data_IF_104532945732
#
_entry.id   IF_104532945732
#
_cell.length_a   1.000
_cell.length_b   1.000
_cell.length_c   1.000
_cell.angle_alpha   90.00
_cell.angle_beta   90.00
_cell.angle_gamma   90.00
#
_symmetry.space_group_name_H-M   'P 1'
#
loop_
_entity.id
_entity.type
_entity.pdbx_description
1 polymer ?
#
# COMPACT_ATOMS: atom_id res chain seq x y z
N UNK A 1 -7.73 -5.05 2.67
CA UNK A 1 -9.02 -4.82 2.08
C UNK A 1 -9.45 -4.33 1.09
N UNK A 2 -8.30 -3.48 -0.29
CA UNK A 2 -8.45 -3.47 -0.98
C UNK A 2 -8.45 -4.93 -2.09
N UNK A 3 -7.61 -5.25 -1.79
CA UNK A 3 -7.24 -6.50 -2.56
C UNK A 3 -8.52 -7.62 -2.24
N UNK A 4 -8.67 -8.14 -1.65
CA UNK A 4 -9.94 -8.43 -0.93
C UNK A 4 -11.70 -8.40 -2.09
N UNK A 5 -11.67 -6.79 -1.73
CA UNK A 5 -12.64 -6.50 -2.95
C UNK A 5 -12.51 -6.94 -4.35
N UNK A 6 -11.06 -6.56 -4.56
CA UNK A 6 -11.03 -6.56 -6.25
C UNK A 6 -11.06 -7.63 -6.23
N UNK A 7 -10.87 -8.90 -5.48
CA UNK A 7 -10.84 -9.81 -5.54
C UNK A 7 -12.00 -10.58 -5.68
N UNK A 8 -13.27 -10.46 -4.82
CA UNK A 8 -14.54 -10.73 -4.79
C UNK A 8 -15.12 -10.67 -6.28
N UNK A 9 -14.83 -9.46 -7.26
CA UNK A 9 -15.10 -8.69 -8.46
C UNK A 9 -14.43 -9.99 -8.94
N UNK A 10 -12.80 -9.96 -9.28
CA UNK A 10 -12.32 -11.16 -10.25
C UNK A 10 -13.23 -12.50 -10.32
N UNK A 11 -13.53 -12.93 -8.90
CA UNK A 11 -14.06 -13.91 -8.98
C UNK A 11 -15.57 -14.32 -10.09
N UNK A 12 -16.25 -13.32 -10.16
CA UNK A 12 -17.57 -13.31 -11.27
C UNK A 12 -16.45 -13.37 -12.48
N UNK A 13 -15.49 -12.44 -12.80
CA UNK A 13 -14.98 -12.77 -13.92
C UNK A 13 -14.41 -14.00 -14.27
N UNK A 14 -13.67 -14.71 -13.47
CA UNK A 14 -12.62 -15.98 -13.77
C UNK A 14 -13.62 -17.02 -13.69
N UNK A 15 -14.92 -17.00 -12.85
CA UNK A 15 -15.97 -18.22 -13.04
C UNK A 15 -16.09 -18.63 -14.15
N UNK A 16 -16.70 -17.82 -15.16
CA UNK A 16 -16.89 -17.54 -16.15
C UNK A 16 -16.19 -17.73 -17.41
N UNK A 17 -14.80 -16.85 -17.49
CA UNK A 17 -13.76 -16.60 -18.02
C UNK A 17 -12.40 -17.13 -17.58
N UNK A 18 -12.23 -18.21 -17.43
CA UNK A 18 -10.92 -18.20 -16.63
C UNK A 18 -9.79 -17.57 -17.54
N UNK A 19 -9.57 -18.17 -18.88
CA UNK A 19 -8.67 -17.28 -19.32
C UNK A 19 -8.02 -15.80 -19.04
N UNK A 20 -9.26 -14.69 -18.40
CA UNK A 20 -8.89 -13.81 -18.25
C UNK A 20 -8.76 -13.74 -16.69
N UNK A 21 -8.10 -14.55 -15.98
CA UNK A 21 -7.53 -14.51 -14.70
C UNK A 21 -6.16 -13.64 -14.86
N UNK A 22 -5.74 -13.72 -15.63
CA UNK A 22 -3.80 -13.14 -15.84
C UNK A 22 -4.63 -11.23 -15.32
N UNK A 23 -5.23 -10.76 -16.43
CA UNK A 23 -5.62 -9.46 -16.19
C UNK A 23 -6.57 -8.97 -15.26
N UNK A 24 -7.70 -9.73 -14.44
CA UNK A 24 -7.83 -9.69 -12.76
C UNK A 24 -7.15 -9.74 -11.93
N UNK A 25 -5.92 -10.95 -11.74
CA UNK A 25 -5.04 -10.90 -10.80
C UNK A 25 -4.05 -9.52 -11.12
N UNK A 26 -3.80 -9.04 -11.79
CA UNK A 26 -3.33 -7.24 -11.99
C UNK A 26 -3.69 -6.31 -11.37
N UNK A 27 -5.01 -6.36 -11.57
CA UNK A 27 -6.04 -5.46 -10.67
C UNK A 27 -5.86 -5.46 -9.62
N UNK A 28 -6.38 -6.97 -8.90
CA UNK A 28 -6.30 -7.63 -7.89
C UNK A 28 -4.98 -7.44 -6.84
N UNK A 29 -3.88 -7.26 -7.67
CA UNK A 29 -2.51 -6.85 -6.84
C UNK A 29 -2.59 -6.04 -6.52
N UNK A 30 -2.41 -4.86 -7.04
CA UNK A 30 -2.42 -3.31 -7.32
C UNK A 30 -2.69 -3.13 -5.31
N UNK A 31 -3.91 -2.89 -4.90
CA UNK A 31 -3.86 -2.55 -3.53
C UNK A 31 -3.27 -3.15 -2.24
N UNK A 32 -2.31 -4.14 -2.83
CA UNK A 32 -1.39 -4.87 -1.86
C UNK A 32 -0.34 -3.80 -1.67
N UNK A 33 0.07 -3.11 -2.39
CA UNK A 33 1.13 -1.75 -2.20
C UNK A 33 1.84 -1.34 -1.42
N UNK A 34 0.60 -1.06 -0.62
CA UNK A 34 0.59 0.12 0.58
C UNK A 34 1.14 -0.93 1.63
N UNK A 35 0.38 -2.04 1.73
CA UNK A 35 1.48 -3.10 2.79
C UNK A 35 2.68 -3.24 2.46
N UNK A 36 3.31 -3.09 1.21
CA UNK A 36 5.09 -3.10 1.53
C UNK A 36 5.30 -1.68 1.97
N UNK A 37 4.78 -0.52 1.39
CA UNK A 37 4.79 0.61 1.87
C UNK A 37 5.24 0.94 3.79
N UNK A 38 3.35 0.51 4.37
CA UNK A 38 3.61 -0.18 5.70
C UNK A 38 4.93 -0.88 6.44
N UNK A 39 5.63 -1.79 5.45
CA UNK A 39 6.79 -2.72 5.91
C UNK A 39 7.91 -2.14 5.95
N UNK A 40 8.13 -1.37 4.48
CA UNK A 40 9.36 -0.52 4.24
C UNK A 40 9.37 0.81 5.96
N UNK A 41 7.84 1.21 6.03
CA UNK A 41 8.16 2.42 6.88
C UNK A 41 8.32 1.76 8.47
N UNK A 42 7.92 0.47 8.77
CA UNK A 42 8.50 -0.09 10.11
C UNK A 42 10.06 -0.26 9.80
N UNK A 43 10.24 -1.23 9.31
CA UNK A 43 11.99 -1.59 8.68
C UNK A 43 12.68 -0.16 8.82
N UNK A 44 12.33 1.17 8.48
CA UNK A 44 13.07 1.95 8.65
C UNK A 44 13.06 2.41 10.38
N UNK A 45 11.82 2.92 10.81
CA UNK A 45 11.71 2.62 12.54
C UNK A 45 12.89 1.39 13.12
N UNK A 46 12.72 0.10 12.58
CA UNK A 46 13.71 -0.78 13.32
C UNK A 46 15.21 -0.28 13.14
N UNK A 47 15.58 -0.22 12.00
CA UNK A 47 17.10 0.32 11.44
C UNK A 47 17.55 1.67 12.40
N UNK A 48 16.44 2.50 12.43
CA UNK A 48 17.07 3.70 12.74
C UNK A 48 16.71 3.68 14.84
N UNK A 49 16.61 2.66 15.38
CA UNK A 49 16.49 2.11 16.47
C UNK A 49 17.33 1.53 16.71
N UNK A 50 17.84 0.98 16.00
CA UNK A 50 18.93 -0.35 16.18
C UNK A 50 18.51 -1.29 17.13
N UNK A 51 16.83 -1.78 16.54
CA UNK A 51 16.64 -2.88 17.47
C UNK A 51 16.89 -4.25 17.60
N UNK A 52 17.34 -4.31 15.87
CA UNK A 52 18.46 -5.60 15.79
C UNK A 52 19.69 -5.87 16.30
N UNK A 53 20.00 -5.29 16.99
CA UNK A 53 21.38 -5.15 17.99
C UNK A 53 20.87 -5.92 19.41
N UNK A 54 20.15 -6.03 19.44
CA UNK A 54 19.39 -7.02 21.25
C UNK A 54 19.72 -5.82 22.10
N UNK A 55 19.78 -5.22 22.23
CA UNK A 55 19.71 -4.15 23.30
C UNK A 55 18.63 -2.96 22.68
N UNK A 56 18.24 -3.15 24.02
CA UNK A 56 17.10 -1.66 24.35
C UNK A 56 17.77 -0.29 24.04
N UNK A 57 17.36 -0.06 23.12
CA UNK A 57 17.36 1.72 23.24
C UNK A 57 17.17 2.65 24.23
N UNK A 58 18.05 3.16 24.65
CA UNK A 58 17.94 4.32 26.14
C UNK A 58 17.37 5.43 25.29
N UNK A 59 15.94 6.06 24.60
CA UNK A 59 15.33 7.07 24.37
C UNK A 59 14.31 7.51 25.25
N UNK A 60 14.69 8.47 25.16
CA UNK A 60 13.26 9.51 25.47
C UNK A 60 11.87 9.64 25.04
N UNK A 61 11.21 9.61 26.26
CA UNK A 61 9.86 8.89 25.88
C UNK A 61 9.13 10.19 24.58
N UNK A 62 9.78 11.48 24.52
CA UNK A 62 9.35 12.60 23.87
C UNK A 62 9.66 11.96 22.63
N UNK A 63 11.26 11.44 22.31
CA UNK A 63 11.49 10.89 21.02
C UNK A 63 10.43 9.53 20.67
N UNK A 64 10.10 8.53 21.33
CA UNK A 64 9.49 7.88 21.22
C UNK A 64 7.83 8.12 20.38
N UNK A 65 7.48 8.94 21.06
CA UNK A 65 6.46 9.80 20.65
C UNK A 65 6.41 10.18 19.37
N UNK A 66 7.56 11.40 19.40
CA UNK A 66 7.52 11.93 17.73
C UNK A 66 7.82 10.55 16.59
N UNK A 67 8.46 9.36 16.98
CA UNK A 67 8.59 8.68 16.10
C UNK A 67 7.20 7.70 16.00
N UNK A 68 6.62 7.43 17.14
CA UNK A 68 4.85 6.83 16.73
C UNK A 68 4.04 8.08 15.88
N UNK A 69 4.03 9.35 16.34
CA UNK A 69 3.63 10.36 14.92
C UNK A 69 4.16 10.39 13.37
N UNK A 70 5.76 10.25 13.51
CA UNK A 70 5.96 10.36 12.30
C UNK A 70 5.91 9.46 11.32
N UNK A 71 4.99 8.04 12.15
CA UNK A 71 4.48 6.98 11.15
C UNK A 71 3.36 7.25 10.44
N UNK A 72 2.59 7.82 11.47
CA UNK A 72 1.29 8.23 11.35
C UNK A 72 0.71 8.20 9.47
N UNK A 73 1.48 9.05 8.90
CA UNK A 73 1.47 9.34 7.40
C UNK A 73 1.82 7.99 6.08
N UNK A 74 2.26 6.89 6.53
CA UNK A 74 2.11 5.76 5.84
C UNK A 74 0.87 5.15 6.24
N UNK A 75 0.84 5.17 7.79
CA UNK A 75 -0.43 4.19 8.35
C UNK A 75 -2.03 4.77 7.51
N UNK A 76 -1.75 5.94 7.88
CA UNK A 76 -2.90 6.36 7.30
C UNK A 76 -3.47 6.73 5.82
N UNK A 77 -2.39 7.76 4.95
CA UNK A 77 -2.39 7.40 3.37
C UNK A 77 -2.33 5.99 2.71
N UNK A 78 -1.61 5.01 3.65
CA UNK A 78 -1.45 3.79 2.87
C UNK A 78 -2.65 2.99 3.13
N UNK A 79 -3.70 3.27 4.37
CA UNK A 79 -5.15 2.48 4.49
C UNK A 79 -6.11 3.10 3.55
N UNK A 80 -6.10 4.19 3.40
CA UNK A 80 -6.98 5.21 2.94
C UNK A 80 -6.59 4.94 0.92
N UNK A 81 -5.70 5.15 0.78
CA UNK A 81 -4.93 4.98 -0.90
C UNK A 81 -5.81 3.71 -1.54
N UNK A 82 -5.32 2.70 -0.33
CA UNK A 82 -5.53 1.10 -0.72
C UNK A 82 -7.02 0.94 -0.89
N UNK A 83 -7.67 1.62 0.05
CA UNK A 83 -9.53 1.50 -0.06
C UNK A 83 -9.90 2.01 -1.33
N UNK A 84 -9.25 3.09 -1.61
CA UNK A 84 -9.89 3.70 -3.05
C UNK A 84 -9.03 3.25 -4.20
N UNK A 85 -7.76 2.78 -4.05
CA UNK A 85 -7.28 2.30 -5.29
C UNK A 85 -7.93 0.89 -5.71
N UNK A 86 -8.49 0.35 -4.53
CA UNK A 86 -9.58 -1.15 -4.46
C UNK A 86 -10.50 -0.90 -5.14
N UNK A 87 -11.21 0.29 -4.87
CA UNK A 87 -12.44 0.70 -5.68
C UNK A 87 -12.38 0.85 -7.29
N UNK A 88 -10.82 1.80 -7.53
CA UNK A 88 -10.89 1.94 -8.82
C UNK A 88 -10.36 0.19 -9.91
N UNK A 89 -9.69 -0.15 -8.97
CA UNK A 89 -9.53 -1.93 -9.43
C UNK A 89 -11.08 -2.63 -9.86
N UNK A 90 -12.01 -2.31 -8.96
CA UNK A 90 -12.69 -3.09 -8.96
C UNK A 90 -13.83 -2.71 -10.19
N UNK A 91 -14.21 -1.15 -10.52
CA UNK A 91 -14.11 -0.52 -11.75
C UNK A 91 -13.84 -0.98 -13.23
N UNK A 92 -12.25 -1.24 -12.60
CA UNK A 92 -11.49 -1.59 -13.73
C UNK A 92 -11.50 -2.96 -14.10
N UNK A 93 -11.91 -3.83 -13.46
CA UNK A 93 -12.84 -5.79 -13.63
C UNK A 93 -14.07 -5.29 -14.44
N UNK A 94 -14.87 -4.19 -14.62
CA UNK A 94 -15.50 -4.40 -15.77
C UNK A 94 -14.76 -4.11 -17.29
N UNK A 95 -13.47 -3.71 -17.39
CA UNK A 95 -13.05 -2.83 -18.94
C UNK A 95 -12.34 -4.35 -18.69
N UNK A 96 -12.09 -5.25 -17.64
CA UNK A 96 -11.39 -6.82 -18.02
C UNK A 96 -12.83 -7.75 -18.71
N UNK A 97 -14.00 -7.72 -17.90
CA UNK A 97 -15.18 -7.93 -18.70
C UNK A 97 -15.06 -8.06 -20.17
N UNK A 98 -15.77 -6.53 -20.00
CA UNK A 98 -15.88 -5.89 -21.55
C UNK A 98 -15.40 -5.92 -23.27
N UNK A 99 -13.45 -5.82 -22.71
CA UNK A 99 -12.76 -5.26 -23.61
C UNK A 99 -11.62 -6.07 -22.75
N UNK A 100 -11.72 -6.70 -23.08
CA UNK A 100 -10.13 -7.44 -22.07
C UNK A 100 -8.44 -6.98 -22.93
N UNK A 101 -9.08 -6.66 -24.04
CA UNK A 101 -7.98 -6.02 -25.09
C UNK A 101 -7.52 -4.94 -24.11
N UNK A 102 -8.50 -4.21 -23.61
CA UNK A 102 -8.22 -2.50 -22.83
C UNK A 102 -7.54 -3.01 -21.19
N UNK A 103 -7.53 -4.18 -21.02
CA UNK A 103 -7.32 -4.69 -19.65
C UNK A 103 -6.31 -3.34 -18.77
N UNK A 104 -5.65 -2.91 -19.73
CA UNK A 104 -3.81 -1.67 -19.38
C UNK A 104 -4.41 -1.05 -18.18
N UNK A 105 -5.60 -0.05 -19.57
CA UNK A 105 -6.54 1.00 -19.16
C UNK A 105 -6.34 0.57 -17.61
N UNK A 106 -7.17 0.16 -17.40
CA UNK A 106 -8.06 -0.57 -16.27
C UNK A 106 -6.30 -0.32 -14.96
N UNK A 107 -5.67 -0.76 -15.20
CA UNK A 107 -4.26 -0.90 -14.16
C UNK A 107 -3.79 -0.19 -14.36
N UNK A 108 -3.42 1.33 -15.38
CA UNK A 108 -3.13 2.68 -14.69
C UNK A 108 -3.90 3.26 -14.70
N UNK A 109 -5.15 3.56 -14.46
CA UNK A 109 -6.06 4.20 -13.98
C UNK A 109 -6.09 3.64 -12.20
N UNK A 110 -5.93 2.61 -11.61
CA UNK A 110 -5.47 1.96 -10.64
C UNK A 110 -4.13 2.58 -10.02
N UNK A 111 -2.86 2.17 -10.94
CA UNK A 111 -2.31 2.75 -10.27
C UNK A 111 -1.73 4.58 -10.28
N UNK A 112 -2.76 4.99 -10.95
CA UNK A 112 -2.97 6.81 -10.63
C UNK A 112 -3.15 7.07 -8.99
N UNK A 113 -3.83 6.41 -8.08
CA UNK A 113 -4.26 6.18 -6.90
C UNK A 113 -2.80 6.03 -6.07
N UNK A 114 -2.02 5.20 -6.77
CA UNK A 114 -0.80 4.77 -6.10
C UNK A 114 0.14 5.73 -5.63
N UNK A 115 0.35 6.93 -6.13
CA UNK A 115 1.21 8.20 -5.59
C UNK A 115 0.98 8.85 -4.90
N UNK A 116 -0.66 8.81 -3.74
CA UNK A 116 -0.62 9.10 -2.81
C UNK A 116 0.20 8.64 -1.82
N UNK A 117 0.00 6.45 -1.84
CA UNK A 117 0.36 6.12 -0.82
C UNK A 117 2.32 6.52 -0.68
N UNK A 118 2.82 6.44 -2.11
CA UNK A 118 4.24 6.79 -2.08
C UNK A 118 4.82 8.13 -1.12
N UNK A 119 3.76 9.22 -1.75
CA UNK A 119 3.82 10.47 -0.86
C UNK A 119 4.26 10.08 0.73
N UNK A 120 2.85 9.33 1.18
CA UNK A 120 2.93 9.42 2.59
C UNK A 120 4.16 8.44 3.75
N UNK A 121 4.80 7.83 2.53
CA UNK A 121 5.77 6.69 2.76
C UNK A 121 7.17 7.95 2.67
N UNK A 122 7.04 8.12 1.95
CA UNK A 122 8.22 9.68 1.38
C UNK A 122 7.92 10.54 2.93
N UNK A 123 6.95 10.94 3.13
CA UNK A 123 6.91 12.02 4.20
C UNK A 123 7.38 10.98 6.00
N UNK A 124 6.89 10.12 6.01
CA UNK A 124 7.21 9.32 6.90
C UNK A 124 9.08 8.86 7.28
N UNK A 125 9.63 8.30 5.56
CA UNK A 125 10.71 8.61 6.26
C UNK A 125 11.29 9.71 6.46
N UNK A 126 11.22 10.74 5.72
CA UNK A 126 11.86 12.23 5.59
C UNK A 126 11.35 12.62 7.43
N UNK A 127 10.49 12.23 8.49
CA UNK A 127 9.99 12.48 9.47
C UNK A 127 11.22 11.80 10.53
N UNK A 128 11.08 10.29 10.73
CA UNK A 128 12.03 9.60 10.89
C UNK A 128 13.38 9.94 10.90
N UNK A 129 14.02 10.39 9.71
CA UNK A 129 15.15 10.73 9.50
C UNK A 129 15.71 12.27 10.16
N UNK A 130 14.82 13.03 10.28
CA UNK A 130 14.77 14.36 11.13
C UNK A 130 14.96 14.00 12.55
N UNK A 131 14.35 12.79 13.06
CA UNK A 131 14.24 12.86 14.52
C UNK A 131 15.80 12.59 15.16
N UNK A 132 16.24 13.28 16.04
CA UNK A 132 17.70 12.99 16.77
C UNK A 132 17.42 11.65 18.01
N UNK A 133 17.95 11.06 18.34
CA UNK A 133 17.96 10.12 19.46
C UNK A 133 18.77 10.45 20.78
N UNK A 134 19.63 11.39 20.41
CA UNK A 134 20.32 11.62 21.52
C UNK A 134 19.74 12.98 22.62
#
# INVERSE_FOLDING_TARGET
>A
IGVGKSGQAATGIVSEEPEKFGKALLLQALPSTQGIYGFIGCFWVIIKLGLLGGAVPNIAWQTGLAICLACLPVAINGLVSAIFQGRVSVSGMNIVAKQPGEAGKGVIMAAMVETYAVLGLLATILLIQGINLS
#
